data_IF_906485452127
#
_entry.id   IF_906485452127
#
_cell.length_a   1.000
_cell.length_b   1.000
_cell.length_c   1.000
_cell.angle_alpha   90.00
_cell.angle_beta   90.00
_cell.angle_gamma   90.00
#
_symmetry.space_group_name_H-M   'P 1'
#
loop_
_entity.id
_entity.type
_entity.pdbx_description
1 polymer ?
#
# COMPACT_ATOMS: atom_id res chain seq x y z
N UNK A 1 -41.48 28.11 -11.44
CA UNK A 1 -40.40 28.26 -12.50
C UNK A 1 -39.41 29.70 -12.41
N UNK A 2 -38.61 29.35 -12.46
CA UNK A 2 -37.07 27.98 -12.80
C UNK A 2 -35.77 28.77 -11.97
N UNK A 3 -35.19 27.53 -11.64
CA UNK A 3 -33.83 28.39 -10.75
C UNK A 3 -32.40 27.63 -11.88
N UNK A 4 -32.30 28.54 -12.54
CA UNK A 4 -31.31 28.32 -13.66
C UNK A 4 -29.70 28.38 -12.37
N UNK A 5 -29.53 27.04 -12.42
CA UNK A 5 -28.20 27.15 -11.43
C UNK A 5 -26.78 26.89 -12.91
N UNK A 6 -26.91 28.36 -12.74
CA UNK A 6 -25.05 28.15 -13.54
C UNK A 6 -24.28 27.45 -12.72
N UNK A 7 -23.57 25.98 -13.40
CA UNK A 7 -22.61 26.07 -13.40
C UNK A 7 -21.77 26.25 -13.88
N UNK A 8 -20.20 26.69 -12.96
CA UNK A 8 -19.16 26.77 -13.63
C UNK A 8 -18.42 26.25 -14.85
N UNK A 9 -18.10 26.68 -16.08
CA UNK A 9 -17.64 25.40 -17.23
C UNK A 9 -16.00 25.79 -16.54
N UNK A 10 -15.82 24.28 -15.93
CA UNK A 10 -14.33 23.93 -15.80
C UNK A 10 -13.46 23.87 -17.27
N UNK A 11 -12.36 24.30 -17.16
CA UNK A 11 -11.50 24.48 -18.05
C UNK A 11 -11.20 23.19 -18.51
N UNK A 12 -10.97 23.04 -20.10
CA UNK A 12 -10.45 21.29 -20.60
C UNK A 12 -9.42 21.33 -20.13
N UNK A 13 -8.33 21.56 -19.36
CA UNK A 13 -7.74 21.04 -18.78
C UNK A 13 -8.44 20.54 -17.64
N UNK A 14 -8.70 20.94 -17.02
CA UNK A 14 -9.35 20.21 -15.53
C UNK A 14 -10.61 18.78 -15.94
N UNK A 15 -10.76 19.27 -16.91
CA UNK A 15 -11.85 17.87 -17.52
C UNK A 15 -11.00 16.95 -18.09
N UNK A 16 -10.00 17.07 -18.74
CA UNK A 16 -9.20 16.41 -19.23
C UNK A 16 -8.72 15.30 -18.07
N UNK A 17 -8.15 15.89 -16.79
CA UNK A 17 -7.57 15.27 -15.56
C UNK A 17 -8.48 14.52 -14.81
N UNK A 18 -9.66 15.07 -14.80
CA UNK A 18 -10.61 13.87 -14.12
C UNK A 18 -10.92 12.55 -15.23
N UNK A 19 -10.75 12.89 -16.42
CA UNK A 19 -11.68 11.64 -16.99
C UNK A 19 -9.73 10.23 -17.05
N UNK A 20 -9.31 11.09 -17.51
CA UNK A 20 -7.74 10.52 -17.08
C UNK A 20 -7.81 9.83 -15.58
N UNK A 21 -8.26 10.38 -14.63
CA UNK A 21 -8.20 9.70 -12.86
C UNK A 21 -9.26 8.96 -12.93
N UNK A 22 -10.30 8.84 -13.69
CA UNK A 22 -11.67 7.85 -13.46
C UNK A 22 -11.15 6.53 -14.58
N UNK A 23 -10.06 6.99 -15.43
CA UNK A 23 -9.89 5.72 -16.37
C UNK A 23 -8.69 4.67 -15.25
N UNK A 24 -7.76 5.54 -14.64
CA UNK A 24 -6.86 4.94 -13.97
C UNK A 24 -7.57 4.28 -12.96
N UNK A 25 -8.66 4.68 -12.16
CA UNK A 25 -9.35 4.43 -11.10
C UNK A 25 -10.02 2.81 -11.39
N UNK A 26 -11.07 3.02 -12.48
CA UNK A 26 -11.06 1.87 -13.76
C UNK A 26 -10.63 0.89 -13.95
N UNK A 27 -9.38 1.40 -14.27
CA UNK A 27 -8.55 0.68 -14.75
C UNK A 27 -7.83 -0.44 -14.07
N UNK A 28 -7.69 0.05 -12.75
CA UNK A 28 -6.95 -0.78 -11.11
C UNK A 28 -8.05 -1.72 -11.25
N UNK A 29 -9.44 -1.69 -10.94
CA UNK A 29 -10.63 -2.82 -10.80
C UNK A 29 -10.18 -4.14 -12.25
N UNK A 30 -10.45 -3.40 -13.06
CA UNK A 30 -10.35 -4.24 -14.48
C UNK A 30 -8.98 -5.09 -14.51
N UNK A 31 -7.94 -4.61 -14.35
CA UNK A 31 -6.68 -5.29 -14.81
C UNK A 31 -6.24 -6.01 -13.12
N UNK A 32 -6.70 -5.37 -12.11
CA UNK A 32 -7.10 -6.90 -10.94
C UNK A 32 -7.89 -7.68 -10.86
N UNK A 33 -8.32 -7.84 -11.50
CA UNK A 33 -9.72 -9.15 -12.40
C UNK A 33 -9.35 -10.04 -13.07
N UNK A 34 -8.74 -9.50 -14.03
CA UNK A 34 -8.31 -9.94 -15.31
C UNK A 34 -7.56 -10.05 -16.01
N UNK A 35 -6.17 -9.07 -15.07
CA UNK A 35 -5.07 -9.17 -15.51
C UNK A 35 -4.65 -7.83 -16.74
N UNK A 36 -3.10 -8.46 -17.07
CA UNK A 36 -3.07 -7.35 -18.08
C UNK A 36 -3.49 -8.03 -19.45
N UNK A 37 -3.41 -9.15 -19.99
CA UNK A 37 -4.03 -9.70 -21.15
C UNK A 37 -5.14 -10.41 -21.09
N UNK A 38 -6.02 -10.57 -19.94
CA UNK A 38 -7.26 -10.87 -19.93
C UNK A 38 -8.39 -9.89 -19.89
N UNK A 39 -7.29 -8.39 -19.34
CA UNK A 39 -8.40 -7.25 -19.79
C UNK A 39 -8.62 -6.86 -21.31
N UNK A 40 -9.40 -6.25 -21.91
CA UNK A 40 -9.17 -5.74 -22.82
C UNK A 40 -9.60 -4.08 -22.84
N UNK A 41 -8.99 -3.47 -24.23
CA UNK A 41 -9.40 -2.22 -23.86
C UNK A 41 -11.36 -1.28 -23.99
N UNK A 42 -11.71 -2.62 -24.36
CA UNK A 42 -13.23 -2.19 -24.60
C UNK A 42 -13.69 -2.37 -22.95
N UNK A 43 -13.32 -3.20 -22.58
CA UNK A 43 -13.92 -3.11 -20.80
C UNK A 43 -13.51 -2.30 -19.57
N UNK A 44 -12.31 -2.04 -20.34
CA UNK A 44 -11.29 -0.83 -19.45
C UNK A 44 -12.31 0.25 -19.66
N UNK A 45 -12.74 1.17 -20.92
CA UNK A 45 -13.24 2.19 -21.58
C UNK A 45 -15.00 2.12 -21.21
N UNK A 46 -14.95 1.00 -21.11
CA UNK A 46 -16.89 0.85 -21.08
C UNK A 46 -16.54 0.92 -18.36
N UNK A 47 -15.84 0.30 -18.67
CA UNK A 47 -15.77 0.31 -17.11
C UNK A 47 -15.65 2.25 -16.68
N UNK A 48 -14.80 2.58 -17.41
CA UNK A 48 -14.71 4.44 -17.20
C UNK A 48 -15.84 5.41 -17.47
N UNK A 49 -16.43 5.09 -18.47
CA UNK A 49 -17.53 5.31 -19.06
C UNK A 49 -16.93 6.30 -20.19
N UNK A 50 -16.12 5.99 -21.11
CA UNK A 50 -15.59 6.63 -21.31
C UNK A 50 -15.44 6.23 -23.36
N UNK A 51 -15.22 6.83 -24.10
CA UNK A 51 -14.41 6.25 -25.59
C UNK A 51 -13.33 5.60 -25.94
N UNK A 52 -13.75 4.68 -26.58
CA UNK A 52 -12.39 3.80 -26.55
C UNK A 52 -11.03 4.51 -27.30
N UNK A 53 -11.05 5.33 -27.94
CA UNK A 53 -10.28 6.77 -28.45
C UNK A 53 -9.33 7.31 -27.26
N UNK A 54 -10.24 7.28 -25.86
CA UNK A 54 -9.49 7.87 -24.15
C UNK A 54 -8.45 7.28 -24.10
N UNK A 55 -8.26 5.85 -24.54
CA UNK A 55 -6.77 5.28 -24.20
C UNK A 55 -5.33 5.82 -25.20
N UNK A 56 -5.52 5.44 -26.47
CA UNK A 56 -4.66 6.01 -27.19
C UNK A 56 -4.30 7.43 -26.25
N UNK A 57 -5.59 8.58 -26.54
CA UNK A 57 -5.36 9.68 -26.25
C UNK A 57 -4.26 9.97 -24.85
N UNK A 58 -4.64 9.73 -23.86
CA UNK A 58 -4.01 9.87 -22.67
C UNK A 58 -3.16 9.21 -21.90
N UNK A 59 -3.23 7.86 -23.24
CA UNK A 59 -2.24 6.79 -22.56
C UNK A 59 -1.16 6.46 -23.73
N UNK A 60 -1.44 6.46 -24.57
CA UNK A 60 -0.72 5.90 -26.00
C UNK A 60 -1.22 4.39 -26.42
N UNK A 61 -1.07 3.66 -25.05
CA UNK A 61 -1.71 2.19 -25.26
C UNK A 61 -1.96 1.90 -24.14
N UNK A 62 -2.49 0.23 -24.72
CA UNK A 62 -3.01 -0.68 -23.11
C UNK A 62 -2.24 -0.56 -22.31
N UNK A 63 -0.62 -1.06 -22.73
CA UNK A 63 0.66 -0.97 -22.05
C UNK A 63 0.87 0.25 -21.17
N UNK A 64 0.62 1.57 -21.71
CA UNK A 64 0.88 2.70 -21.33
C UNK A 64 -0.30 2.74 -20.07
N UNK A 65 -2.02 2.46 -20.21
CA UNK A 65 -2.65 2.75 -19.28
C UNK A 65 -1.97 1.86 -17.83
N UNK A 66 -1.60 0.56 -18.51
CA UNK A 66 -0.89 -0.73 -17.31
C UNK A 66 -0.28 -0.12 -16.54
N UNK A 67 1.14 0.79 -16.95
CA UNK A 67 1.69 1.56 -16.35
C UNK A 67 1.31 2.80 -15.21
N UNK A 68 0.75 3.60 -16.59
CA UNK A 68 0.19 4.77 -15.15
C UNK A 68 -0.69 4.24 -14.08
N UNK A 69 -1.56 2.82 -14.75
CA UNK A 69 -2.17 2.59 -13.60
C UNK A 69 -1.77 2.14 -12.01
N UNK A 70 -0.15 1.71 -12.04
CA UNK A 70 0.36 0.84 -11.65
C UNK A 70 0.94 2.57 -10.73
N UNK A 71 1.42 3.80 -11.64
CA UNK A 71 2.00 5.00 -11.07
C UNK A 71 0.99 5.49 -10.21
N UNK A 72 -0.40 5.51 -10.40
CA UNK A 72 -1.64 5.80 -9.92
C UNK A 72 -1.84 5.44 -8.20
N UNK A 73 -1.95 3.68 -8.63
CA UNK A 73 -1.65 2.94 -7.15
C UNK A 73 -0.45 3.24 -6.39
N UNK A 74 0.38 3.68 -6.99
CA UNK A 74 1.79 4.02 -5.70
C UNK A 74 1.15 5.92 -5.36
N UNK A 75 0.89 6.70 -5.57
CA UNK A 75 0.23 7.95 -5.45
C UNK A 75 -0.79 7.40 -4.45
N UNK A 76 -1.67 7.07 -4.81
CA UNK A 76 -2.67 6.32 -3.60
C UNK A 76 -2.26 6.05 -2.47
N UNK A 77 -1.51 5.24 -2.31
CA UNK A 77 -0.83 4.93 -1.36
C UNK A 77 -0.23 5.92 -0.67
N UNK A 78 0.97 5.93 -1.31
CA UNK A 78 1.38 7.56 -0.93
C UNK A 78 0.60 8.70 -0.02
N UNK A 79 -0.74 8.93 -0.45
CA UNK A 79 -1.19 9.65 0.11
C UNK A 79 -1.33 9.45 1.62
N UNK A 80 -1.70 7.97 1.98
CA UNK A 80 -1.87 7.53 3.17
C UNK A 80 -0.70 7.24 4.05
N UNK A 81 0.40 6.93 4.02
CA UNK A 81 1.76 6.28 3.76
C UNK A 81 2.45 7.79 4.24
N UNK A 82 2.84 9.00 3.57
CA UNK A 82 3.48 10.03 3.19
C UNK A 82 3.99 10.61 4.75
N UNK A 83 3.07 11.02 5.47
CA UNK A 83 2.98 11.92 6.88
C UNK A 83 3.78 10.67 7.62
N UNK A 84 3.85 9.89 7.95
CA UNK A 84 4.71 8.79 8.94
C UNK A 84 5.92 8.43 8.67
N UNK A 85 6.19 8.12 6.67
CA UNK A 85 7.39 7.79 6.52
C UNK A 85 8.00 9.31 6.08
N UNK A 86 7.60 10.65 6.06
CA UNK A 86 8.30 11.57 6.19
C UNK A 86 9.02 11.99 7.54
N UNK A 87 8.28 12.04 8.65
CA UNK A 87 8.18 11.70 10.12
C UNK A 87 9.42 11.24 10.72
N UNK A 88 9.11 9.92 10.16
CA UNK A 88 10.33 8.69 10.82
C UNK A 88 11.22 8.75 9.65
N UNK A 89 11.28 8.65 8.86
CA UNK A 89 12.12 9.36 7.24
C UNK A 89 13.11 10.35 8.19
N UNK A 90 12.71 11.50 8.31
CA UNK A 90 13.42 12.39 9.25
C UNK A 90 14.70 12.59 10.10
N UNK A 91 13.95 11.69 11.27
CA UNK A 91 14.37 11.23 12.49
C UNK A 91 15.36 10.54 12.09
N UNK A 92 15.33 8.89 11.49
CA UNK A 92 16.42 8.34 10.95
C UNK A 92 17.18 8.74 10.33
N UNK A 93 16.98 9.83 9.14
CA UNK A 93 18.57 10.70 8.53
C UNK A 93 18.98 11.31 9.72
N UNK A 94 18.51 12.38 10.49
CA UNK A 94 19.20 12.82 11.56
C UNK A 94 19.94 11.85 12.25
N UNK A 95 19.75 10.84 12.90
CA UNK A 95 20.80 9.51 13.78
C UNK A 95 21.80 9.60 12.62
N UNK A 96 21.75 9.16 11.54
CA UNK A 96 22.50 8.91 10.12
C UNK A 96 23.50 9.88 10.25
N UNK A 97 22.96 11.27 10.51
CA UNK A 97 24.04 12.58 10.17
C UNK A 97 24.97 12.78 11.46
N UNK A 98 24.14 12.33 12.51
CA UNK A 98 25.08 12.66 13.68
C UNK A 98 25.96 10.80 14.04
N UNK A 99 25.49 9.91 13.40
CA UNK A 99 26.61 9.11 13.81
C UNK A 99 25.82 8.18 14.84
N UNK A 100 24.31 8.53 15.67
CA UNK A 100 23.92 7.61 16.50
C UNK A 100 23.02 6.64 16.23
N UNK A 101 23.15 5.64 17.08
CA UNK A 101 22.33 4.45 16.37
C UNK A 101 20.78 4.48 17.23
N UNK A 102 19.88 4.11 16.09
CA UNK A 102 18.49 4.18 16.65
C UNK A 102 18.17 3.64 18.30
N UNK A 103 17.44 4.19 19.46
CA UNK A 103 17.50 3.48 20.64
C UNK A 103 16.23 2.57 20.00
N UNK A 104 15.83 1.72 20.66
CA UNK A 104 15.70 0.19 20.95
C UNK A 104 14.01 1.25 21.43
N UNK A 105 13.86 2.03 22.08
CA UNK A 105 12.53 2.48 22.61
C UNK A 105 11.83 3.29 20.92
N UNK A 106 12.75 4.38 20.50
CA UNK A 106 12.11 4.47 19.41
C UNK A 106 11.70 4.22 18.46
N UNK A 107 12.65 3.21 18.18
CA UNK A 107 12.51 1.99 17.14
C UNK A 107 10.74 1.26 17.76
N UNK A 108 10.74 0.56 18.57
CA UNK A 108 9.24 0.12 19.14
C UNK A 108 8.02 0.86 18.31
N UNK A 109 8.37 2.10 18.85
CA UNK A 109 7.18 3.23 18.64
C UNK A 109 6.99 3.59 17.68
N UNK A 110 7.59 3.95 16.59
CA UNK A 110 7.83 4.00 15.52
C UNK A 110 7.64 2.52 14.51
N UNK A 111 8.19 1.39 14.87
CA UNK A 111 7.40 -0.13 14.23
C UNK A 111 6.26 -0.57 14.43
N UNK A 112 5.16 0.19 15.95
CA UNK A 112 3.94 0.25 16.35
C UNK A 112 3.25 0.89 15.22
N UNK A 113 3.81 2.24 14.92
CA UNK A 113 3.14 3.24 13.88
C UNK A 113 2.91 2.31 12.60
N UNK A 114 4.03 2.35 12.02
CA UNK A 114 3.90 1.64 10.79
C UNK A 114 3.24 0.72 10.84
N UNK A 115 3.27 -0.63 11.88
CA UNK A 115 1.87 -1.63 11.71
C UNK A 115 0.61 -1.43 11.53
N UNK A 116 0.04 -0.24 12.24
CA UNK A 116 -0.81 -0.16 13.06
C UNK A 116 -1.31 1.46 11.15
N UNK A 117 -0.44 1.64 10.96
CA UNK A 117 -0.94 2.42 9.58
C UNK A 117 -0.78 1.72 8.29
N UNK A 118 -0.58 0.02 8.30
CA UNK A 118 -0.80 -1.19 7.35
C UNK A 118 -1.81 -1.11 7.70
N UNK A 119 -2.44 -1.46 8.83
CA UNK A 119 -3.47 -2.30 9.29
C UNK A 119 -4.98 -1.30 8.43
N UNK A 120 -4.50 0.12 9.11
CA UNK A 120 -5.78 0.86 8.35
C UNK A 120 -6.27 0.92 7.30
N UNK A 121 -4.95 0.90 6.52
CA UNK A 121 -4.48 0.71 4.62
C UNK A 121 -4.88 -0.38 4.27
N UNK A 122 -4.40 -1.82 4.61
CA UNK A 122 -4.74 -2.86 4.18
C UNK A 122 -6.45 -3.67 4.65
N UNK A 123 -7.12 -2.92 5.33
CA UNK A 123 -8.78 -3.68 5.75
C UNK A 123 -9.34 -2.53 5.30
N UNK A 124 -9.02 -1.23 4.80
CA UNK A 124 -10.06 -0.22 4.14
C UNK A 124 -10.75 -0.63 3.23
N UNK A 125 -12.20 -0.45 2.58
CA UNK A 125 -12.38 -1.26 1.85
C UNK A 125 -12.12 -0.27 0.22
N UNK A 126 -11.73 0.87 0.03
CA UNK A 126 -11.24 1.33 -0.74
C UNK A 126 -9.80 1.01 -1.34
N UNK A 127 -8.94 0.02 -0.45
CA UNK A 127 -7.88 -0.54 -1.13
C UNK A 127 -8.06 -2.01 -1.15
N UNK A 128 -9.21 -2.41 -1.37
CA UNK A 128 -9.31 -3.83 -2.35
C UNK A 128 -9.33 -3.49 -3.92
N UNK A 129 -9.58 -2.81 -4.99
CA UNK A 129 -9.20 -2.84 -6.01
C UNK A 129 -7.25 -2.78 -5.90
N UNK A 130 -6.72 -1.96 -5.00
CA UNK A 130 -5.55 -2.09 -4.69
C UNK A 130 -4.84 -3.24 -4.53
N UNK A 131 -5.46 -4.05 -3.39
CA UNK A 131 -4.79 -5.16 -3.36
C UNK A 131 -4.98 -6.21 -4.03
N UNK A 132 -6.31 -6.36 -4.91
CA UNK A 132 -6.04 -6.90 -5.76
C UNK A 132 -4.97 -7.18 -7.27
N UNK A 133 -4.48 -5.53 -7.56
CA UNK A 133 -3.57 -5.66 -8.27
C UNK A 133 -2.47 -5.56 -8.28
N UNK A 134 -2.00 -5.19 -6.68
CA UNK A 134 -1.02 -5.85 -5.96
C UNK A 134 -0.59 -7.02 -5.78
N UNK A 135 -1.52 -8.01 -5.24
CA UNK A 135 -1.75 -9.70 -5.30
C UNK A 135 -1.24 -10.38 -6.32
N UNK A 136 -1.76 -9.83 -7.67
CA UNK A 136 -1.63 -10.38 -8.78
C UNK A 136 -0.24 -10.29 -9.36
N UNK A 137 0.39 -9.51 -9.22
CA UNK A 137 1.19 -8.48 -9.58
C UNK A 137 2.63 -9.29 -8.55
N UNK A 138 2.50 -9.30 -7.96
CA UNK A 138 3.14 -10.41 -6.90
C UNK A 138 3.27 -12.04 -7.21
N UNK A 139 2.26 -12.54 -7.70
CA UNK A 139 2.16 -13.67 -8.40
C UNK A 139 2.73 -13.91 -10.23
N UNK A 140 2.66 -12.68 -10.58
CA UNK A 140 3.05 -12.83 -11.89
C UNK A 140 3.68 -11.29 -12.11
N UNK A 141 5.09 -11.14 -11.76
CA UNK A 141 5.95 -9.72 -11.87
C UNK A 141 5.97 -9.53 -13.07
N UNK A 142 5.68 -8.10 -13.52
CA UNK A 142 5.39 -7.49 -14.58
C UNK A 142 6.84 -6.21 -14.61
N UNK A 143 6.68 -5.26 -15.50
CA UNK A 143 7.69 -3.67 -15.27
C UNK A 143 6.60 -3.41 -14.28
N UNK A 144 5.53 -3.56 -14.10
CA UNK A 144 4.31 -2.46 -13.01
C UNK A 144 4.54 -3.31 -11.53
N UNK A 145 5.38 -4.23 -10.70
CA UNK A 145 5.65 -4.83 -10.14
C UNK A 145 6.85 -4.17 -9.82
N UNK A 146 7.92 -4.09 -10.50
CA UNK A 146 9.14 -3.52 -10.42
C UNK A 146 9.23 -1.89 -10.29
N UNK A 147 8.22 -1.11 -10.69
CA UNK A 147 8.03 0.36 -10.46
C UNK A 147 6.96 0.47 -8.68
N UNK A 148 6.28 -0.42 -8.80
CA UNK A 148 5.80 -0.45 -7.30
C UNK A 148 6.72 -0.34 -6.27
N UNK A 149 7.71 -2.05 -6.79
CA UNK A 149 8.46 -2.38 -5.52
C UNK A 149 9.73 -1.38 -5.04
N UNK A 150 10.22 -0.63 -6.37
CA UNK A 150 11.20 0.69 -6.05
C UNK A 150 10.71 1.57 -5.49
N UNK A 151 9.60 2.23 -6.09
CA UNK A 151 8.78 3.45 -5.35
C UNK A 151 8.61 3.68 -4.22
N UNK A 152 7.98 2.15 -3.27
CA UNK A 152 7.10 2.24 -2.22
C UNK A 152 7.49 0.92 -1.63
N UNK A 153 7.39 -0.16 -2.01
CA UNK A 153 7.74 -1.93 -0.88
C UNK A 153 8.83 -1.57 -0.74
N UNK A 154 9.96 -1.17 -0.95
CA UNK A 154 11.97 -1.43 -0.82
C UNK A 154 11.89 -0.02 0.23
N UNK A 155 11.25 1.16 -0.17
CA UNK A 155 11.75 2.16 0.94
C UNK A 155 10.82 1.73 2.68
N UNK A 156 9.47 1.19 2.61
CA UNK A 156 9.26 0.67 3.28
C UNK A 156 9.62 -0.71 3.97
N UNK A 157 10.10 -1.56 3.38
CA UNK A 157 10.94 -2.70 3.93
C UNK A 157 12.28 -2.25 4.55
N UNK A 158 13.18 -1.05 3.65
CA UNK A 158 14.17 -0.31 4.52
C UNK A 158 13.75 0.31 5.68
N UNK A 159 13.14 0.89 5.66
CA UNK A 159 12.49 1.21 7.23
C UNK A 159 12.30 -0.17 7.91
N UNK A 160 11.76 -0.64 7.52
CA UNK A 160 11.13 -1.87 8.71
C UNK A 160 12.16 -2.40 9.54
N UNK A 161 13.72 -3.12 8.25
CA UNK A 161 14.42 -3.74 8.64
C UNK A 161 15.05 -2.55 9.76
N UNK A 162 15.48 -1.39 9.65
CA UNK A 162 16.32 -0.65 10.54
C UNK A 162 15.55 -0.83 11.86
N UNK A 163 14.60 -0.44 12.02
CA UNK A 163 13.79 -0.43 13.04
C UNK A 163 13.90 -2.18 13.78
N UNK A 164 13.62 -3.04 13.07
CA UNK A 164 13.62 -4.47 13.52
C UNK A 164 15.01 -4.98 13.97
N UNK A 165 15.78 -3.90 13.21
CA UNK A 165 17.52 -4.46 13.19
C UNK A 165 17.58 -3.31 15.17
N UNK A 166 17.18 -2.55 14.91
CA UNK A 166 17.63 -1.39 16.57
C UNK A 166 16.91 -2.21 17.62
N UNK A 167 15.85 -2.90 17.33
CA UNK A 167 14.98 -3.87 18.60
C UNK A 167 15.94 -5.14 18.84
N UNK A 168 16.18 -5.69 17.81
CA UNK A 168 17.24 -7.01 18.07
C UNK A 168 18.69 -6.76 18.30
N UNK A 169 18.69 -5.60 18.65
CA UNK A 169 20.72 -5.22 18.50
C UNK A 169 21.09 -6.16 17.04
N UNK A 170 20.42 -6.14 16.22
CA UNK A 170 21.34 -7.31 15.16
C UNK A 170 21.66 -6.07 14.18
N UNK A 171 22.25 -6.80 12.47
CA UNK A 171 22.58 -5.79 11.45
C UNK A 171 21.11 -5.59 10.84
N UNK A 172 20.75 -4.68 10.40
CA UNK A 172 19.26 -4.28 9.50
C UNK A 172 19.76 -4.84 8.37
N UNK A 173 20.77 -5.30 7.80
CA UNK A 173 20.96 -6.29 6.24
C UNK A 173 21.32 -7.86 7.09
N UNK A 174 21.38 -7.74 7.78
CA UNK A 174 20.87 -9.87 8.26
C UNK A 174 20.06 -10.18 7.73
N UNK A 175 19.74 -11.54 7.36
CA UNK A 175 18.53 -12.52 6.94
C UNK A 175 17.87 -12.55 7.81
N UNK A 176 18.31 -12.81 9.20
CA UNK A 176 17.38 -12.81 10.33
C UNK A 176 16.34 -11.93 10.52
N UNK A 177 16.91 -10.46 10.60
CA UNK A 177 16.46 -9.31 10.41
C UNK A 177 15.78 -8.95 9.28
N UNK A 178 15.73 -9.32 7.83
CA UNK A 178 15.28 -9.36 6.82
C UNK A 178 13.88 -10.21 7.05
N UNK A 179 13.95 -11.50 7.26
CA UNK A 179 12.84 -12.38 7.29
C UNK A 179 12.14 -12.08 8.48
N UNK A 180 12.45 -11.46 9.77
CA UNK A 180 11.71 -11.18 10.95
C UNK A 180 10.71 -9.89 10.29
N UNK A 181 11.29 -8.93 9.58
CA UNK A 181 10.67 -7.98 8.84
C UNK A 181 9.51 -8.46 7.95
N UNK A 182 10.01 -9.61 6.90
CA UNK A 182 8.93 -10.13 6.16
C UNK A 182 7.76 -10.54 6.64
N UNK A 183 7.80 -11.42 7.75
CA UNK A 183 6.95 -12.32 8.96
C UNK A 183 5.80 -10.80 9.61
N UNK A 184 6.60 -9.79 10.00
CA UNK A 184 5.88 -8.74 10.34
C UNK A 184 4.63 -8.43 9.83
N UNK A 185 5.21 -7.66 7.89
CA UNK A 185 4.74 -7.78 7.36
C UNK A 185 3.23 -8.26 6.99
N UNK A 186 3.70 -10.03 6.64
CA UNK A 186 3.11 -10.78 6.23
C UNK A 186 1.98 -10.87 7.53
N UNK A 187 2.09 -11.06 8.79
CA UNK A 187 1.02 -11.31 9.63
C UNK A 187 0.08 -9.90 9.79
N UNK A 188 0.10 -8.66 9.13
CA UNK A 188 -0.71 -7.66 8.80
C UNK A 188 -1.32 -8.26 7.46
N UNK A 189 -0.74 -8.21 6.25
CA UNK A 189 -1.04 -8.72 5.41
C UNK A 189 -1.87 -9.51 5.21
N UNK A 190 -1.80 -10.55 6.16
CA UNK A 190 -3.66 -11.67 6.36
C UNK A 190 -4.53 -11.16 6.62
N UNK A 191 -4.66 -10.46 7.13
CA UNK A 191 -6.24 -9.44 7.33
C UNK A 191 -6.90 -8.83 5.82
N UNK A 192 -6.01 -8.99 5.02
CA UNK A 192 -6.33 -8.57 3.69
C UNK A 192 -6.48 -10.08 2.68
N UNK A 193 -5.84 -10.50 2.99
CA UNK A 193 -5.52 -11.88 2.19
C UNK A 193 -6.17 -12.98 2.74
N UNK A 194 -6.22 -13.20 3.84
CA UNK A 194 -7.69 -13.79 3.98
C UNK A 194 -9.01 -13.62 4.14
N UNK A 195 -8.95 -12.05 4.21
CA UNK A 195 -10.58 -11.21 4.72
C UNK A 195 -11.51 -12.00 4.93
N UNK A 196 -12.17 -12.92 3.61
CA UNK A 196 -13.43 -13.62 4.12
C UNK A 196 -13.58 -14.38 5.23
N UNK A 197 -12.47 -15.31 5.31
CA UNK A 197 -11.87 -17.05 6.35
C UNK A 197 -11.89 -15.76 7.81
N UNK A 198 -11.21 -14.76 7.69
CA UNK A 198 -11.02 -13.83 9.02
C UNK A 198 -12.84 -13.12 9.58
N UNK A 199 -12.91 -12.67 8.62
CA UNK A 199 -14.50 -12.11 8.93
C UNK A 199 -15.60 -13.39 9.45
N UNK A 200 -15.41 -14.60 8.50
CA UNK A 200 -16.39 -15.39 8.77
C UNK A 200 -16.07 -16.38 10.61
N UNK A 201 -14.23 -16.11 10.40
CA UNK A 201 -13.90 -16.89 11.95
C UNK A 201 -14.24 -15.93 13.08
N UNK A 202 -14.40 -14.57 12.97
CA UNK A 202 -14.64 -13.54 13.87
C UNK A 202 -16.15 -13.15 13.71
N UNK A 203 -16.80 -13.92 13.19
CA UNK A 203 -17.92 -13.53 12.92
C UNK A 203 -18.35 -12.04 12.33
N UNK A 204 -17.71 -11.09 12.23
CA UNK A 204 -18.23 -10.21 11.50
C UNK A 204 -18.16 -9.51 10.32
N UNK A 205 -19.30 -8.91 10.05
CA UNK A 205 -19.55 -8.52 9.15
C UNK A 205 -18.89 -7.35 7.94
N UNK A 206 -17.85 -6.73 8.94
CA UNK A 206 -17.10 -5.97 8.23
C UNK A 206 -15.92 -5.48 8.84
N UNK A 207 -14.85 -5.15 8.60
CA UNK A 207 -13.66 -4.32 9.29
C UNK A 207 -14.04 -3.11 9.57
N UNK A 208 -15.48 -2.70 10.34
CA UNK A 208 -15.46 -1.27 10.57
C UNK A 208 -14.68 -0.90 12.10
N UNK A 209 -14.96 0.44 12.18
CA UNK A 209 -13.90 1.00 13.31
C UNK A 209 -13.10 0.30 14.58
N UNK A 210 -14.30 -0.13 14.81
CA UNK A 210 -13.85 -1.29 15.81
C UNK A 210 -13.11 -2.55 15.89
N UNK A 211 -13.51 -2.94 14.58
CA UNK A 211 -12.21 -4.02 14.01
C UNK A 211 -10.94 -3.17 13.59
N UNK A 212 -11.48 -2.33 13.20
CA UNK A 212 -9.68 -1.72 12.73
C UNK A 212 -8.93 -1.75 14.14
N UNK A 213 -9.51 -1.12 15.02
CA UNK A 213 -9.19 -0.43 16.46
C UNK A 213 -8.14 -2.21 17.06
N UNK A 214 -9.21 -3.04 16.75
CA UNK A 214 -8.46 -4.77 17.57
C UNK A 214 -7.56 -4.70 17.05
N UNK A 215 -7.71 -4.65 15.57
CA UNK A 215 -6.33 -5.21 14.84
C UNK A 215 -4.96 -4.24 14.98
N UNK A 216 -5.48 -2.99 15.16
CA UNK A 216 -3.87 -1.88 15.57
C UNK A 216 -3.47 -2.56 17.04
N UNK A 217 -4.35 -2.48 17.91
CA UNK A 217 -4.08 -3.68 19.06
C UNK A 217 -3.30 -4.62 18.85
N UNK A 218 -3.25 -5.86 18.14
CA UNK A 218 -2.85 -6.63 17.83
C UNK A 218 -1.29 -6.60 17.41
N UNK A 219 -1.32 -5.06 16.29
CA UNK A 219 0.01 -4.90 15.91
C UNK A 219 0.82 -4.54 16.48
N UNK A 220 0.50 -4.22 17.37
CA UNK A 220 1.50 -3.15 18.69
C UNK A 220 1.90 -4.51 19.54
N UNK A 221 0.88 -5.58 20.08
CA UNK A 221 0.67 -6.51 20.63
C UNK A 221 2.32 -7.28 19.96
N UNK A 222 2.57 -7.75 18.21
CA UNK A 222 3.30 -7.84 18.02
C UNK A 222 4.74 -7.58 17.77
N UNK A 223 5.01 -5.93 18.06
CA UNK A 223 5.84 -5.37 18.30
C UNK A 223 6.78 -5.62 19.68
N UNK A 224 5.65 -5.15 20.60
CA UNK A 224 5.70 -6.25 22.07
C UNK A 224 6.86 -7.55 22.30
N UNK A 225 6.34 -8.62 21.47
CA UNK A 225 6.86 -9.69 21.33
C UNK A 225 8.24 -9.73 20.68
N UNK A 226 8.95 -8.82 19.94
CA UNK A 226 9.90 -8.51 18.96
C UNK A 226 11.22 -8.86 20.25
N UNK A 227 12.15 -9.59 20.35
CA UNK A 227 13.29 -9.69 20.87
C UNK A 227 14.08 -10.79 21.14
N UNK A 228 15.72 -10.80 21.00
CA UNK A 228 16.22 -12.24 21.32
C UNK A 228 15.54 -13.42 21.07
N UNK A 229 15.90 -14.62 20.50
CA UNK A 229 15.41 -15.57 21.09
C UNK A 229 15.52 -15.89 22.42
N UNK A 230 14.63 -16.39 23.16
CA UNK A 230 14.97 -16.43 24.60
C UNK A 230 15.29 -18.04 24.73
N UNK A 231 17.02 -17.69 24.84
CA UNK A 231 17.34 -19.03 24.60
C UNK A 231 18.59 -19.80 23.49
N UNK A 232 19.81 -18.88 24.29
CA UNK A 232 21.49 -18.86 23.63
C UNK A 232 22.07 -19.46 24.14
N UNK A 233 22.30 -19.89 25.45
CA UNK A 233 23.09 -20.83 26.42
C UNK A 233 23.49 -21.73 25.48
N UNK A 234 24.94 -21.44 24.22
CA UNK A 234 25.53 -22.78 24.32
C UNK A 234 27.14 -22.02 23.90
#
# INVERSE_FOLDING_TARGET
MSRERDYPNQPASARAEITRQKMLSAALDVFGRYGFDGASTRQLTEAAGVNLQAIPYYFGSKEGLYIATAEYLMMRIDAHVSGMRARIGAHLMALDAAGEPLGEADARLFLTEVLQTMVTLFVAKESEPWARFLIREQMEPTEAFKRVYRGIMRPMIEMGRRLVGAILGEDPASEHVRLRTFNLVGSILIFRFAHAAVLAQMEWDAFGPKQVEILRGLAAELVDVIGPPKGGAA
#
